data_IF_949820991648
#
_entry.id   IF_949820991648
#
_cell.length_a   1.000
_cell.length_b   1.000
_cell.length_c   1.000
_cell.angle_alpha   90.00
_cell.angle_beta   90.00
_cell.angle_gamma   90.00
#
_symmetry.space_group_name_H-M   'P 1'
#
loop_
_entity.id
_entity.type
_entity.pdbx_description
1 polymer ?
#
# COMPACT_ATOMS: atom_id res chain seq x y z
N UNK A 1 -0.72 -5.50 2.12
CA UNK A 1 -0.11 -6.69 2.88
C UNK A 1 -0.06 -7.62 1.42
N UNK A 2 0.87 -8.50 0.97
CA UNK A 2 1.25 -9.36 -0.24
C UNK A 2 -0.09 -10.17 -0.65
N UNK A 3 -1.01 -10.81 0.36
CA UNK A 3 -2.18 -11.41 -0.21
C UNK A 3 -3.20 -10.39 -1.08
N UNK A 4 -2.79 -9.32 -0.87
CA UNK A 4 -3.95 -8.20 -2.12
C UNK A 4 -3.16 -8.06 -3.61
N UNK A 5 -2.26 -8.36 -3.80
CA UNK A 5 -1.58 -8.67 -4.48
C UNK A 5 -1.17 -9.89 -5.48
N UNK A 6 -1.73 -10.93 -4.69
CA UNK A 6 -1.51 -12.01 -5.20
C UNK A 6 -1.73 -12.65 -6.49
N UNK A 7 -2.97 -12.02 -7.31
CA UNK A 7 -3.22 -11.92 -8.05
C UNK A 7 -2.24 -11.52 -9.51
N UNK A 8 -2.41 -10.09 -9.40
CA UNK A 8 -1.42 -9.31 -10.34
C UNK A 8 -0.20 -9.61 -10.01
N UNK A 9 0.21 -10.07 -8.62
CA UNK A 9 2.13 -11.11 -9.02
C UNK A 9 1.71 -12.31 -9.46
N UNK A 10 0.97 -13.28 -9.37
CA UNK A 10 0.88 -13.77 -10.64
C UNK A 10 1.02 -13.60 -12.42
N UNK A 11 -0.06 -12.73 -12.38
CA UNK A 11 0.07 -12.48 -13.95
C UNK A 11 1.39 -11.87 -14.41
N UNK A 12 1.80 -10.62 -13.34
CA UNK A 12 3.36 -10.41 -13.59
C UNK A 12 4.72 -11.14 -14.16
N UNK A 13 4.33 -12.32 -12.89
CA UNK A 13 4.64 -13.14 -13.27
C UNK A 13 4.99 -14.38 -14.33
N UNK A 14 3.78 -14.73 -14.90
CA UNK A 14 3.35 -14.74 -16.52
C UNK A 14 3.88 -14.25 -17.64
N UNK A 15 4.80 -13.00 -17.01
CA UNK A 15 4.83 -12.10 -18.25
C UNK A 15 5.88 -12.18 -17.83
N UNK A 16 6.65 -13.09 -17.71
CA UNK A 16 8.14 -12.96 -17.51
C UNK A 16 8.84 -12.36 -16.17
N UNK A 17 8.49 -12.19 -15.22
CA UNK A 17 8.69 -10.92 -14.51
C UNK A 17 9.50 -11.78 -13.32
N UNK A 18 9.98 -11.84 -12.41
CA UNK A 18 10.45 -12.56 -10.93
C UNK A 18 10.03 -11.37 -9.97
N UNK A 19 8.90 -11.71 -8.77
CA UNK A 19 8.29 -10.74 -8.52
C UNK A 19 8.13 -11.27 -7.06
N UNK A 20 7.86 -10.30 -6.00
CA UNK A 20 8.90 -10.10 -4.68
C UNK A 20 7.41 -9.51 -4.08
N UNK A 21 6.30 -10.27 -3.63
CA UNK A 21 5.33 -9.61 -2.93
C UNK A 21 5.54 -9.34 -1.07
N UNK A 22 5.61 -8.11 -1.17
CA UNK A 22 6.08 -8.12 0.90
C UNK A 22 5.11 -7.70 1.42
N UNK A 23 5.17 -8.11 2.26
CA UNK A 23 4.06 -7.32 3.96
C UNK A 23 5.23 -5.96 4.51
N UNK A 24 4.89 -5.25 4.58
CA UNK A 24 5.56 -4.12 5.67
C UNK A 24 5.33 -4.12 6.54
N UNK A 25 6.18 -4.05 7.51
CA UNK A 25 6.34 -4.30 8.87
C UNK A 25 5.28 -3.97 9.30
N UNK A 26 4.91 -4.76 10.64
CA UNK A 26 3.01 -4.40 10.87
C UNK A 26 2.09 -4.83 10.57
N UNK A 27 2.44 -5.28 9.45
CA UNK A 27 1.52 -6.24 8.10
C UNK A 27 1.89 -7.65 8.07
N UNK A 28 1.08 -8.35 7.80
CA UNK A 28 0.78 -9.60 7.38
C UNK A 28 1.68 -10.78 8.09
N UNK A 29 2.67 -11.29 7.73
CA UNK A 29 3.86 -12.08 8.33
C UNK A 29 5.13 -11.55 8.58
N UNK A 30 5.25 -10.13 8.54
CA UNK A 30 6.30 -9.51 8.71
C UNK A 30 6.62 -9.28 10.14
N UNK A 31 7.53 -8.48 10.90
CA UNK A 31 7.77 -8.27 11.41
C UNK A 31 7.08 -7.00 12.07
N UNK A 32 6.83 -7.69 13.23
CA UNK A 32 5.88 -6.58 14.02
C UNK A 32 6.41 -5.94 15.68
N UNK A 33 6.71 -4.48 14.89
CA UNK A 33 7.41 -3.91 16.34
C UNK A 33 6.76 -2.60 16.65
N UNK A 34 7.31 -1.85 17.72
CA UNK A 34 6.45 -0.33 18.05
C UNK A 34 7.16 0.74 17.45
N UNK A 35 8.54 0.34 16.04
CA UNK A 35 9.10 1.64 15.41
C UNK A 35 8.39 1.08 14.37
N UNK A 36 7.51 2.71 13.69
CA UNK A 36 6.71 2.77 12.42
C UNK A 36 7.04 3.87 12.31
N UNK A 37 7.38 4.15 10.87
CA UNK A 37 7.63 5.29 10.38
C UNK A 37 8.12 4.27 8.46
N UNK A 38 8.36 5.56 7.26
CA UNK A 38 8.11 5.41 6.40
C UNK A 38 9.52 4.86 6.12
N UNK A 39 10.30 5.37 7.15
CA UNK A 39 12.05 5.49 6.78
C UNK A 39 12.03 3.93 7.08
N UNK A 40 11.85 3.30 8.83
CA UNK A 40 11.83 2.26 9.20
C UNK A 40 11.42 1.27 7.93
N UNK A 41 10.36 1.16 7.58
CA UNK A 41 9.43 0.62 6.09
C UNK A 41 10.70 0.60 4.89
N UNK A 42 11.10 1.56 4.62
CA UNK A 42 12.47 2.07 3.60
C UNK A 42 13.68 0.81 3.67
N UNK A 43 14.41 1.06 4.92
CA UNK A 43 14.87 0.30 5.71
C UNK A 43 14.71 -1.30 5.47
N UNK A 44 14.27 -2.00 5.77
CA UNK A 44 13.09 -3.02 5.86
C UNK A 44 13.57 -3.89 4.16
N UNK A 45 13.17 -3.06 3.46
CA UNK A 45 13.09 -3.12 2.01
C UNK A 45 14.55 -3.00 1.45
N UNK A 46 15.62 -2.57 1.98
CA UNK A 46 16.96 -2.59 1.61
C UNK A 46 17.47 -3.63 2.20
N UNK A 47 17.03 -3.76 3.24
CA UNK A 47 17.55 -5.04 3.98
C UNK A 47 17.48 -6.55 2.97
N UNK A 48 16.21 -6.28 2.73
CA UNK A 48 15.41 -7.55 2.35
C UNK A 48 15.73 -8.02 0.84
N UNK A 49 16.57 -6.47 -0.10
CA UNK A 49 16.87 -6.40 -1.14
C UNK A 49 18.70 -6.88 -1.21
N UNK A 50 19.19 -7.24 -0.09
CA UNK A 50 20.43 -6.77 -0.02
C UNK A 50 20.40 -8.68 0.26
N UNK A 51 19.65 -8.85 1.31
CA UNK A 51 19.60 -10.50 1.61
C UNK A 51 19.19 -11.34 0.48
N UNK A 52 18.68 -10.97 -0.51
CA UNK A 52 18.13 -11.43 -1.84
C UNK A 52 18.87 -11.49 -2.64
N UNK A 53 20.08 -10.66 -3.01
CA UNK A 53 21.14 -9.95 -3.70
C UNK A 53 20.05 -9.39 -4.66
N UNK A 54 19.55 -8.84 -4.89
CA UNK A 54 18.72 -7.76 -5.83
C UNK A 54 19.67 -6.33 -5.78
N UNK A 55 20.01 -6.32 -6.92
CA UNK A 55 20.92 -4.73 -6.97
C UNK A 55 19.86 -3.72 -7.92
N UNK A 56 19.06 -3.76 -8.41
CA UNK A 56 18.19 -3.30 -9.01
C UNK A 56 16.53 -3.83 -9.37
N UNK A 57 15.87 -3.26 -8.78
CA UNK A 57 14.90 -3.62 -8.85
C UNK A 57 13.57 -2.54 -9.47
N UNK A 58 12.54 -3.39 -10.53
CA UNK A 58 10.90 -2.03 -10.77
C UNK A 58 10.44 -2.27 -8.95
N UNK A 59 10.09 -0.91 -8.77
CA UNK A 59 8.87 -0.94 -7.43
C UNK A 59 7.45 -1.12 -7.58
N UNK A 60 6.36 -1.16 -7.20
CA UNK A 60 4.73 -0.71 -7.15
C UNK A 60 4.59 -1.03 -5.87
N UNK A 61 3.79 0.50 -5.48
CA UNK A 61 3.77 0.29 -4.15
C UNK A 61 1.75 1.21 -4.35
N UNK A 62 0.95 0.72 -3.77
CA UNK A 62 -0.07 1.14 -3.65
C UNK A 62 -0.37 1.93 -1.83
N UNK A 63 -0.92 3.36 -1.81
CA UNK A 63 -1.42 3.97 -0.70
C UNK A 63 -0.20 3.69 0.18
N UNK A 64 -0.50 3.62 1.52
CA UNK A 64 1.07 2.99 2.26
C UNK A 64 2.24 2.49 1.82
N UNK A 65 2.11 1.43 0.85
CA UNK A 65 3.39 0.99 0.43
C UNK A 65 3.94 1.85 -1.24
N UNK A 66 2.37 2.73 -1.58
CA UNK A 66 2.98 3.76 -2.58
C UNK A 66 3.98 4.86 -1.46
N UNK A 67 3.79 5.26 -0.59
CA UNK A 67 4.60 6.31 0.42
C UNK A 67 5.83 5.69 0.50
N UNK A 68 5.85 4.38 0.82
CA UNK A 68 7.12 3.69 0.63
C UNK A 68 7.91 3.56 -0.54
N UNK A 69 7.66 3.43 -1.28
CA UNK A 69 7.85 3.13 -2.69
C UNK A 69 8.71 4.86 -2.99
N UNK A 70 7.83 5.51 -2.82
CA UNK A 70 8.80 6.96 -3.12
C UNK A 70 9.83 7.60 -2.04
N UNK A 71 9.76 7.20 -0.65
CA UNK A 71 10.63 7.50 -0.07
C UNK A 71 12.03 6.81 -0.55
N UNK A 72 11.50 5.19 -0.76
CA UNK A 72 12.93 4.17 -0.55
C UNK A 72 13.47 4.78 -2.48
N UNK A 73 12.90 5.14 -3.42
CA UNK A 73 13.20 5.80 -4.47
C UNK A 73 14.22 6.48 -4.97
N UNK A 74 13.52 8.24 -3.91
CA UNK A 74 13.95 9.04 -3.63
C UNK A 74 15.41 8.99 -2.89
N UNK A 75 15.48 8.20 -1.42
CA UNK A 75 16.21 7.97 -0.34
C UNK A 75 17.36 7.02 -1.08
N UNK A 76 17.43 5.98 -1.91
CA UNK A 76 18.40 4.80 -2.26
C UNK A 76 18.03 4.67 -4.25
N UNK A 77 18.51 5.79 -4.97
CA UNK A 77 17.79 5.87 -6.31
C UNK A 77 18.63 4.87 -6.99
N UNK A 78 19.64 4.75 -6.68
CA UNK A 78 20.02 3.31 -7.90
C UNK A 78 19.95 1.99 -7.74
N UNK A 79 19.21 1.99 -6.45
CA UNK A 79 18.31 0.55 -6.06
C UNK A 79 16.84 0.41 -7.16
N UNK A 80 16.21 1.74 -7.77
CA UNK A 80 14.90 1.41 -7.92
C UNK A 80 15.58 1.71 -9.74
N UNK A 81 15.04 0.68 -10.70
CA UNK A 81 14.96 1.24 -12.15
C UNK A 81 14.01 1.98 -12.36
N UNK A 82 12.52 1.43 -12.29
CA UNK A 82 11.39 2.10 -12.31
C UNK A 82 10.09 1.95 -11.37
N UNK A 83 9.75 2.83 -11.01
CA UNK A 83 8.64 3.44 -9.49
C UNK A 83 7.45 3.68 -10.43
N UNK A 84 6.89 2.44 -9.36
CA UNK A 84 5.09 2.57 -10.08
C UNK A 84 4.46 3.26 -8.72
N UNK A 85 3.48 4.00 -8.87
CA UNK A 85 2.89 4.73 -7.23
C UNK A 85 1.19 4.17 -7.82
N UNK A 86 0.51 3.71 -6.83
CA UNK A 86 -0.88 3.53 -7.05
C UNK A 86 -1.61 4.45 -6.12
N UNK A 87 -2.45 5.73 -6.42
CA UNK A 87 -3.04 6.19 -5.73
C UNK A 87 -2.94 6.93 -4.36
N UNK A 88 -2.02 7.30 -4.70
CA UNK A 88 -1.35 8.16 -3.52
C UNK A 88 -0.34 9.44 -4.07
N UNK A 89 -0.24 10.56 -3.53
CA UNK A 89 0.88 11.25 -3.88
C UNK A 89 1.61 11.72 -3.00
N UNK A 90 2.64 12.24 -3.37
CA UNK A 90 4.11 12.82 -2.03
C UNK A 90 3.25 13.90 -1.01
N UNK A 91 2.02 14.42 -1.15
CA UNK A 91 1.58 15.47 -0.01
C UNK A 91 1.69 14.84 0.87
N UNK A 92 0.94 16.13 2.00
CA UNK A 92 0.43 15.37 3.16
C UNK A 92 -0.96 15.05 2.93
N UNK A 93 -1.28 13.99 3.78
CA UNK A 93 -2.53 13.26 4.56
C UNK A 93 -3.13 13.31 5.27
N UNK A 94 -4.24 14.20 5.70
CA UNK A 94 -4.62 14.34 7.02
C UNK A 94 -5.21 13.26 7.50
N UNK A 95 -5.05 12.88 8.75
CA UNK A 95 -6.02 11.58 9.53
C UNK A 95 -6.99 11.49 9.27
N UNK A 96 -7.98 10.55 8.51
CA UNK A 96 -9.09 10.09 8.35
C UNK A 96 -9.32 8.82 8.64
N UNK A 97 -8.65 8.43 9.32
CA UNK A 97 -8.79 6.68 9.83
C UNK A 97 -9.42 6.44 10.98
N UNK A 98 -9.60 7.24 11.58
CA UNK A 98 -10.36 7.03 12.93
C UNK A 98 -11.39 6.18 12.80
N UNK A 99 -12.51 6.31 12.13
CA UNK A 99 -13.46 5.33 11.90
C UNK A 99 -12.88 4.03 11.74
N UNK A 100 -11.87 3.50 10.88
CA UNK A 100 -11.49 2.58 10.39
C UNK A 100 -10.76 2.12 11.78
N UNK A 101 -10.42 2.65 12.40
CA UNK A 101 -9.64 2.28 14.20
C UNK A 101 -10.74 1.65 14.82
N UNK A 102 -11.62 2.81 15.00
CA UNK A 102 -12.77 2.39 15.60
C UNK A 102 -13.65 1.29 15.53
N UNK A 103 -13.70 0.85 14.23
CA UNK A 103 -14.63 -0.42 13.68
C UNK A 103 -13.15 -1.61 14.29
N UNK A 104 -12.09 -1.51 14.63
CA UNK A 104 -11.38 -2.20 13.80
C UNK A 104 -11.05 -2.61 15.56
N UNK A 105 -10.95 -1.51 16.63
CA UNK A 105 -11.21 -1.96 17.90
C UNK A 105 -12.13 -2.69 18.90
N UNK A 106 -13.41 -2.32 17.62
CA UNK A 106 -15.03 -3.01 18.54
C UNK A 106 -14.92 -4.12 18.36
N UNK A 107 -13.67 -5.10 17.37
CA UNK A 107 -14.08 -6.50 17.40
C UNK A 107 -13.38 -6.91 18.54
N UNK A 108 -14.05 -7.20 19.74
CA UNK A 108 -13.97 -8.32 20.52
C UNK A 108 -13.15 -9.92 20.51
N UNK A 109 -11.99 -10.07 19.98
CA UNK A 109 -11.95 -11.43 19.46
C UNK A 109 -11.78 -12.47 20.92
N UNK A 110 -12.02 -12.47 22.35
CA UNK A 110 -11.74 -12.74 22.92
C UNK A 110 -12.90 -13.88 23.06
N UNK A 111 -14.40 -13.45 22.38
CA UNK A 111 -15.37 -13.57 22.24
C UNK A 111 -15.66 -15.11 21.15
N UNK A 112 -14.53 -15.10 20.57
CA UNK A 112 -13.93 -15.82 19.77
C UNK A 112 -14.84 -15.78 17.96
N UNK A 113 -15.47 -14.43 17.86
CA UNK A 113 -16.18 -14.23 16.70
C UNK A 113 -16.13 -14.82 15.15
N UNK A 114 -17.10 -15.52 14.87
CA UNK A 114 -16.99 -15.77 13.34
C UNK A 114 -16.68 -14.52 11.98
N UNK A 115 -16.54 -14.63 11.12
CA UNK A 115 -15.76 -14.30 10.27
C UNK A 115 -16.89 -13.36 10.38
N UNK A 116 -18.56 -13.53 10.06
CA UNK A 116 -19.31 -12.69 9.07
C UNK A 116 -19.46 -11.94 10.87
N UNK A 117 -19.45 -12.09 11.75
CA UNK A 117 -19.57 -11.36 13.51
C UNK A 117 -18.64 -10.51 13.15
N UNK A 118 -17.41 -10.63 12.82
CA UNK A 118 -16.30 -9.43 12.49
C UNK A 118 -16.68 -8.71 11.40
N UNK A 119 -17.28 -8.97 10.01
CA UNK A 119 -18.09 -8.02 9.17
C UNK A 119 -18.51 -7.50 9.26
N UNK A 120 -19.62 -7.77 10.36
CA UNK A 120 -20.89 -7.26 11.08
C UNK A 120 -20.74 -6.18 12.23
N UNK A 121 -19.89 -6.49 13.00
CA UNK A 121 -18.98 -5.16 13.62
C UNK A 121 -18.35 -4.27 12.88
N UNK A 122 -17.58 -4.49 11.84
CA UNK A 122 -16.98 -3.49 11.28
C UNK A 122 -18.10 -2.35 10.40
N UNK A 123 -19.10 -3.06 9.70
CA UNK A 123 -19.57 -2.76 9.12
C UNK A 123 -20.67 -1.67 9.53
N UNK A 124 -20.36 -1.44 11.21
CA UNK A 124 -21.51 0.03 11.83
C UNK A 124 -20.50 1.37 11.93
N UNK A 125 -19.20 0.84 11.72
CA UNK A 125 -18.50 1.89 11.38
C UNK A 125 -17.51 2.28 10.46
N UNK A 126 -17.40 1.12 9.00
CA UNK A 126 -17.06 1.47 7.83
C UNK A 126 -17.90 0.85 6.75
N UNK A 127 -18.66 2.27 6.17
CA UNK A 127 -19.89 1.94 5.25
C UNK A 127 -19.37 1.66 3.88
N UNK A 128 -17.70 1.97 3.62
CA UNK A 128 -17.29 1.90 2.05
C UNK A 128 -17.07 0.16 2.19
N UNK A 129 -17.89 -0.40 1.17
CA UNK A 129 -17.77 -1.68 1.11
C UNK A 129 -16.32 -2.61 0.40
N UNK A 130 -15.43 -1.89 -0.26
CA UNK A 130 -13.64 -1.93 -0.73
C UNK A 130 -13.19 -2.02 0.29
N UNK A 131 -12.89 -1.01 1.46
CA UNK A 131 -12.52 -0.76 2.87
C UNK A 131 -12.36 -2.10 3.48
N UNK A 132 -13.73 -2.58 3.94
CA UNK A 132 -14.23 -3.62 4.55
C UNK A 132 -13.55 -4.66 4.51
N UNK A 133 -13.98 -4.92 2.58
CA UNK A 133 -12.99 -6.13 2.59
C UNK A 133 -11.99 -6.44 1.77
N UNK A 134 -11.20 -5.33 1.91
CA UNK A 134 -9.70 -5.47 1.93
C UNK A 134 -9.29 -5.65 3.70
N UNK A 135 -9.83 -5.01 4.31
CA UNK A 135 -9.67 -5.21 6.16
C UNK A 135 -9.93 -6.70 6.11
N UNK A 136 -11.15 -7.33 5.92
CA UNK A 136 -11.07 -8.91 6.33
C UNK A 136 -10.38 -9.55 5.65
N UNK A 137 -9.74 -9.13 4.63
CA UNK A 137 -8.52 -10.33 3.97
C UNK A 137 -7.20 -10.43 4.94
N UNK A 138 -7.31 -9.48 6.01
CA UNK A 138 -6.31 -9.49 7.06
C UNK A 138 -6.44 -9.95 8.31
N UNK A 139 -7.66 -11.01 7.71
CA UNK A 139 -8.62 -11.79 8.96
C UNK A 139 -7.07 -13.09 9.28
N UNK A 140 -6.80 -14.10 10.00
CA UNK A 140 -6.46 -14.91 9.97
C UNK A 140 -6.61 -16.17 11.27
N UNK A 141 -6.70 -17.27 11.12
CA UNK A 141 -6.52 -18.27 12.22
C UNK A 141 -5.28 -18.04 13.34
N UNK A 142 -5.81 -17.40 14.16
CA UNK A 142 -4.64 -17.59 15.61
C UNK A 142 -3.88 -19.10 15.97
N UNK A 143 -5.41 -19.39 16.02
CA UNK A 143 -5.45 -21.05 16.88
C UNK A 143 -6.72 -21.64 16.07
N UNK A 144 -7.03 -22.40 16.18
CA UNK A 144 -8.16 -23.15 15.51
C UNK A 144 -9.32 -22.32 16.82
N UNK A 145 -10.45 -21.94 15.80
CA UNK A 145 -11.44 -21.17 16.37
C UNK A 145 -11.28 -19.77 16.95
N UNK A 146 -10.06 -19.33 16.60
CA UNK A 146 -9.50 -18.18 17.34
C UNK A 146 -8.89 -17.07 15.81
N UNK A 147 -9.85 -16.29 15.43
CA UNK A 147 -9.43 -15.10 14.54
C UNK A 147 -8.74 -14.12 15.24
N UNK A 148 -8.18 -13.56 14.30
CA UNK A 148 -7.28 -12.19 14.29
C UNK A 148 -6.89 -11.81 13.28
N UNK A 149 -6.58 -10.39 13.72
CA UNK A 149 -5.74 -9.56 12.28
C UNK A 149 -4.18 -9.58 11.95
N UNK A 150 -3.89 -9.74 10.79
CA UNK A 150 -2.60 -10.24 10.29
C UNK A 150 -1.87 -8.35 10.42
N UNK A 151 -2.54 -7.74 11.28
CA UNK A 151 -1.52 -6.27 11.47
C UNK A 151 -1.25 -6.05 12.65
N UNK A 152 -0.49 -4.82 13.26
CA UNK A 152 -0.48 -4.33 14.58
C UNK A 152 -1.09 -3.21 14.94
N UNK A 153 -2.88 -3.84 15.39
CA UNK A 153 -3.61 -2.56 15.31
C UNK A 153 -3.46 -1.73 16.52
N UNK A 154 -2.59 -1.90 17.23
CA UNK A 154 -2.08 -1.10 19.08
C UNK A 154 -0.88 0.11 18.34
N UNK A 155 0.25 -0.76 17.54
CA UNK A 155 0.74 0.67 16.96
C UNK A 155 -0.38 1.73 15.82
N UNK A 156 -1.23 0.83 14.95
CA UNK A 156 -1.73 1.91 14.09
C UNK A 156 -2.67 2.44 15.33
N UNK A 157 -2.97 2.28 16.22
CA UNK A 157 -4.06 3.28 17.19
C UNK A 157 -2.74 4.53 17.88
N UNK A 158 -1.40 3.96 18.08
CA UNK A 158 -0.31 4.99 18.55
C UNK A 158 0.20 5.96 17.48
N UNK A 159 0.47 5.34 16.12
CA UNK A 159 1.55 6.21 15.22
C UNK A 159 0.58 6.18 14.29
N UNK A 160 -0.56 6.42 14.01
CA UNK A 160 -1.57 6.75 12.44
C UNK A 160 -1.57 7.59 12.08
N UNK A 161 -0.56 8.90 12.23
CA UNK A 161 -0.30 9.85 11.85
C UNK A 161 1.20 9.87 10.99
N UNK A 162 1.72 8.83 11.13
CA UNK A 162 2.84 8.85 10.39
C UNK A 162 2.24 8.12 9.08
N UNK A 163 1.27 7.85 8.89
CA UNK A 163 0.72 7.45 7.66
C UNK A 163 0.57 8.33 6.14
N UNK A 164 0.13 9.37 7.19
CA UNK A 164 0.06 10.79 6.68
C UNK A 164 1.27 11.80 6.01
N UNK A 165 2.15 11.48 6.39
CA UNK A 165 3.37 12.30 6.51
C UNK A 165 3.94 12.55 4.86
N UNK A 166 3.76 13.87 4.52
CA UNK A 166 4.35 13.87 2.85
C UNK A 166 6.11 13.57 3.03
N UNK A 167 6.41 13.19 1.61
CA UNK A 167 8.12 13.77 1.09
C UNK A 167 8.55 14.66 1.82
N UNK A 168 10.11 14.30 2.20
CA UNK A 168 10.73 15.49 2.06
C UNK A 168 10.94 16.64 1.05
N UNK A 169 10.59 18.16 1.70
CA UNK A 169 11.03 18.91 0.01
C UNK A 169 11.42 18.52 -1.23
N UNK A 170 12.92 18.59 -0.61
CA UNK A 170 13.93 18.24 -1.35
C UNK A 170 14.04 16.38 -1.81
N UNK A 171 13.36 15.67 -1.43
CA UNK A 171 13.42 14.53 -2.25
C UNK A 171 13.21 14.95 -3.47
N UNK A 172 14.33 13.81 -4.51
CA UNK A 172 13.73 14.36 -5.80
C UNK A 172 13.83 12.46 -6.49
N UNK A 173 12.88 12.32 -7.27
CA UNK A 173 14.10 11.24 -7.86
C UNK A 173 13.70 11.10 -9.64
N UNK A 174 14.60 10.97 -10.51
CA UNK A 174 14.82 11.23 -12.00
C UNK A 174 14.58 10.50 -12.24
N UNK A 175 14.46 8.62 -12.48
CA UNK A 175 14.07 7.69 -13.13
C UNK A 175 12.79 7.58 -13.78
N UNK A 176 12.47 7.07 -14.47
CA UNK A 176 10.93 6.89 -14.94
C UNK A 176 9.62 6.07 -14.20
N UNK A 177 8.92 6.90 -13.47
CA UNK A 177 7.51 6.64 -12.72
C UNK A 177 6.46 7.01 -13.57
N UNK A 178 6.02 6.31 -12.87
CA UNK A 178 4.04 5.93 -13.23
C UNK A 178 3.35 5.87 -12.17
N UNK A 179 2.71 7.05 -11.89
CA UNK A 179 1.76 7.30 -10.89
C UNK A 179 -0.19 6.70 -11.48
N UNK A 180 -0.62 5.59 -11.15
CA UNK A 180 -2.06 5.42 -11.34
C UNK A 180 -3.12 5.88 -10.45
N UNK A 181 -4.14 6.76 -10.30
CA UNK A 181 -5.09 7.14 -10.27
C UNK A 181 -6.27 6.29 -10.18
N UNK A 182 -7.42 5.91 -9.33
CA UNK A 182 -8.74 5.79 -9.65
C UNK A 182 -9.67 7.21 -10.03
N UNK A 183 -10.49 6.68 -11.27
CA UNK A 183 -11.42 8.15 -11.79
C UNK A 183 -12.26 8.75 -10.68
N UNK A 184 -12.42 7.89 -9.78
CA UNK A 184 -13.18 8.01 -8.61
C UNK A 184 -12.72 8.20 -7.33
N UNK A 185 -11.22 8.23 -7.06
CA UNK A 185 -10.27 8.31 -5.65
C UNK A 185 -10.10 9.79 -5.73
N UNK A 186 -10.14 10.61 -4.71
CA UNK A 186 -9.78 11.96 -3.75
C UNK A 186 -8.28 11.75 -3.74
N UNK A 187 -7.97 11.28 -3.72
CA UNK A 187 -5.96 10.57 -3.20
C UNK A 187 -5.29 11.60 -4.38
N UNK A 188 -5.52 11.16 -5.50
CA UNK A 188 -4.40 12.02 -6.22
C UNK A 188 -5.52 12.99 -7.48
N UNK A 189 -5.86 14.49 -6.85
CA UNK A 189 -6.53 15.59 -7.78
C UNK A 189 -5.46 16.00 -8.84
N UNK A 190 -6.19 16.89 -9.68
CA UNK A 190 -5.43 17.33 -10.60
C UNK A 190 -4.44 18.60 -10.08
N UNK A 191 -4.98 19.17 -8.94
CA UNK A 191 -4.02 20.13 -8.26
C UNK A 191 -3.12 19.38 -7.51
N UNK A 192 -2.61 18.33 -7.43
CA UNK A 192 -1.09 17.55 -7.14
C UNK A 192 -0.74 16.94 -8.07
N UNK A 193 -0.93 17.05 -9.32
CA UNK A 193 0.11 16.98 -10.19
C UNK A 193 1.32 17.63 -10.46
N UNK A 194 0.96 19.13 -10.13
CA UNK A 194 2.43 20.06 -10.26
C UNK A 194 3.31 19.44 -9.06
N UNK A 195 3.15 19.31 -7.87
CA UNK A 195 3.70 18.64 -6.94
C UNK A 195 4.54 16.90 -7.14
N UNK A 196 3.65 16.10 -7.76
CA UNK A 196 4.08 14.78 -7.86
C UNK A 196 5.22 15.56 -9.19
N UNK A 197 5.33 16.31 -9.99
CA UNK A 197 6.25 16.63 -11.10
C UNK A 197 7.39 17.20 -10.23
N UNK A 198 7.60 17.63 -9.32
CA UNK A 198 8.42 18.65 -8.74
C UNK A 198 9.42 17.60 -7.89
N UNK A 199 8.37 16.64 -7.16
CA UNK A 199 9.64 15.34 -6.62
C UNK A 199 10.07 14.45 -7.75
N UNK A 200 8.93 13.84 -8.61
CA UNK A 200 9.33 13.29 -9.45
C UNK A 200 8.91 14.05 -11.68
N UNK A 201 10.48 14.58 -11.71
CA UNK A 201 10.36 15.27 -13.14
C UNK A 201 9.98 14.37 -14.30
N UNK A 202 10.05 13.34 -14.30
CA UNK A 202 10.08 11.75 -15.15
C UNK A 202 8.95 10.79 -15.09
N UNK A 203 7.73 11.63 -14.27
CA UNK A 203 6.33 11.19 -13.87
C UNK A 203 5.54 10.84 -15.17
N UNK A 204 4.92 10.04 -15.27
CA UNK A 204 3.30 10.07 -15.86
C UNK A 204 2.52 9.97 -15.17
N UNK A 205 1.03 10.49 -15.19
CA UNK A 205 0.44 10.62 -14.50
C UNK A 205 -0.79 9.74 -15.60
N UNK A 206 -1.62 7.72 -15.57
CA UNK A 206 -2.50 7.33 -15.56
C UNK A 206 -3.97 7.17 -14.57
N UNK A 207 -4.76 6.89 -15.20
CA UNK A 207 -6.15 7.23 -14.35
C UNK A 207 -7.06 6.00 -15.17
N UNK A 208 -7.13 5.79 -14.23
CA UNK A 208 -8.27 3.74 -14.16
C UNK A 208 -9.93 4.61 -14.33
N UNK A 209 -10.48 4.53 -15.25
CA UNK A 209 -11.79 5.17 -15.20
C UNK A 209 -13.02 4.50 -14.24
N UNK A 210 -13.88 4.98 -14.04
CA UNK A 210 -14.82 3.98 -12.65
C UNK A 210 -14.02 3.74 -11.29
N UNK A 211 -13.09 3.46 -11.29
CA UNK A 211 -12.25 3.45 -10.03
C UNK A 211 -12.18 4.16 -8.69
N UNK A 212 -12.04 3.49 -7.56
CA UNK A 212 -11.66 4.42 -6.56
C UNK A 212 -10.34 3.85 -5.67
N UNK A 213 -10.06 4.19 -4.68
CA UNK A 213 -8.74 3.81 -3.93
C UNK A 213 -8.07 2.49 -4.37
N UNK A 214 -9.26 1.48 -4.16
CA UNK A 214 -8.70 -0.24 -4.46
C UNK A 214 -8.61 -0.11 -5.99
N UNK A 215 -8.18 0.48 -6.93
CA UNK A 215 -8.23 0.47 -8.78
C UNK A 215 -7.16 -0.80 -9.10
N UNK A 216 -6.95 -1.30 -8.63
CA UNK A 216 -5.71 -2.30 -8.37
C UNK A 216 -6.34 -3.72 -8.48
N UNK A 217 -7.51 -3.93 -7.45
CA UNK A 217 -8.54 -4.78 -7.36
C UNK A 217 -9.80 -4.18 -7.78
N UNK A 218 -10.29 -3.21 -8.42
CA UNK A 218 -11.49 -2.85 -9.08
C UNK A 218 -11.14 -3.40 -10.38
N UNK A 219 -10.27 -2.55 -10.91
CA UNK A 219 -9.91 -2.60 -12.61
C UNK A 219 -8.39 -3.48 -12.67
N UNK A 220 -8.13 -4.84 -11.96
CA UNK A 220 -7.21 -5.43 -11.94
C UNK A 220 -6.42 -5.81 -13.57
N UNK A 221 -7.35 -5.51 -14.55
CA UNK A 221 -7.08 -5.82 -16.10
C UNK A 221 -6.16 -4.68 -16.45
N UNK A 222 -7.08 -3.09 -16.87
CA UNK A 222 -6.40 -2.38 -16.82
C UNK A 222 -5.49 -2.04 -16.06
N UNK A 223 -5.22 -2.01 -14.77
CA UNK A 223 -4.18 -1.39 -13.76
C UNK A 223 -2.86 -2.35 -14.32
N UNK A 224 -2.90 -3.96 -14.46
CA UNK A 224 -1.82 -4.92 -15.18
C UNK A 224 -1.52 -3.85 -16.27
N UNK A 225 -2.14 -4.02 -17.67
CA UNK A 225 -2.05 -3.28 -18.80
C UNK A 225 -1.27 -2.44 -18.50
N UNK A 226 -1.68 -1.02 -18.14
CA UNK A 226 -0.89 0.09 -17.85
C UNK A 226 0.22 -0.09 -16.91
N UNK A 227 0.77 -0.91 -16.05
CA UNK A 227 2.36 -1.26 -15.60
C UNK A 227 2.66 -2.03 -16.46
N UNK A 228 2.17 -2.95 -17.30
CA UNK A 228 3.28 -3.60 -18.05
C UNK A 228 3.35 -2.79 -19.55
N UNK A 229 2.52 -1.95 -19.88
CA UNK A 229 3.31 -0.99 -20.93
C UNK A 229 4.36 -0.22 -20.31
N UNK A 230 4.01 0.22 -19.12
CA UNK A 230 5.52 1.20 -18.58
C UNK A 230 6.63 0.29 -18.37
N UNK A 231 6.46 -0.64 -17.68
CA UNK A 231 7.66 -2.18 -17.33
C UNK A 231 8.74 -2.24 -18.68
N UNK A 232 7.80 -2.50 -19.98
CA UNK A 232 8.26 -2.71 -21.34
C UNK A 232 8.65 -1.70 -22.17
#
# INVERSE_FOLDING_TARGET
MSDNWKTLGTQFASDGFQVHMLDLRNHGRSLHSDDFSYEFMVQDIVEYCKGHHLNTIDIIGHSMGGKTAMLLATTYPDLINKLIVADIGPKFYPQHHQTILAGLNAVDFAEKPSRAAVEATISEYITDFGTRQFLLKSLYWQEPGQLAFRFNLTVFNEKMEEIGVALPENAIFTKPTLFIRGGNSSYILDQDLEEIVQHFPHSKTETIPNAGHWLHAENPKMFHELVISFLL
#
